data_IF_033246176920
#
_entry.id   IF_033246176920
#
_cell.length_a   1.000
_cell.length_b   1.000
_cell.length_c   1.000
_cell.angle_alpha   90.00
_cell.angle_beta   90.00
_cell.angle_gamma   90.00
#
_symmetry.space_group_name_H-M   'P 1'
#
loop_
_entity.id
_entity.type
_entity.pdbx_description
1 polymer ?
#
# COMPACT_ATOMS: atom_id res chain seq x y z
N UNK A 1 23.17 41.00 -9.13
CA UNK A 1 22.66 40.13 -8.35
C UNK A 1 21.09 39.53 -9.01
N UNK A 2 20.72 39.03 -9.63
CA UNK A 2 20.11 38.52 -9.98
C UNK A 2 18.96 37.68 -8.67
N UNK A 3 17.63 37.50 -8.86
CA UNK A 3 17.01 36.51 -7.96
C UNK A 3 16.57 35.47 -9.05
N UNK A 4 16.85 34.39 -8.80
CA UNK A 4 16.39 33.26 -8.93
C UNK A 4 15.38 32.13 -8.21
N UNK A 5 14.12 31.99 -8.31
CA UNK A 5 13.62 31.26 -7.41
C UNK A 5 13.06 29.99 -8.19
N UNK A 6 13.95 29.08 -7.22
CA UNK A 6 13.13 27.38 -7.61
C UNK A 6 12.17 27.41 -7.57
N UNK A 7 11.33 27.10 -8.50
CA UNK A 7 9.85 25.97 -7.99
C UNK A 7 9.60 25.19 -7.55
N UNK A 8 9.64 24.49 -6.74
CA UNK A 8 9.58 22.74 -6.51
C UNK A 8 7.98 22.91 -6.60
N UNK A 9 7.69 21.34 -7.40
CA UNK A 9 6.38 21.04 -7.49
C UNK A 9 6.24 19.25 -7.24
N UNK A 10 5.63 19.18 -6.91
CA UNK A 10 5.14 17.12 -6.53
C UNK A 10 4.60 16.75 -7.98
N UNK A 11 5.60 15.76 -8.51
CA UNK A 11 4.89 15.45 -9.56
C UNK A 11 3.23 13.92 -8.86
N UNK A 12 3.43 14.04 -7.91
CA UNK A 12 2.40 13.10 -7.24
C UNK A 12 1.40 14.08 -7.38
N UNK A 13 1.29 15.19 -7.08
CA UNK A 13 -0.13 16.26 -7.23
C UNK A 13 -0.28 16.06 -8.48
N UNK A 14 -1.89 16.70 -8.86
CA UNK A 14 -2.46 17.30 -10.26
C UNK A 14 -1.50 18.39 -10.83
N UNK A 15 -0.70 18.67 -11.99
CA UNK A 15 -0.74 19.95 -12.34
C UNK A 15 -1.49 20.83 -12.68
N UNK A 16 -0.38 22.36 -11.89
CA UNK A 16 -1.37 23.27 -11.74
C UNK A 16 -2.14 23.89 -10.02
N UNK A 17 -1.87 22.57 -9.66
CA UNK A 17 -2.42 22.83 -8.37
C UNK A 17 -1.08 23.78 -7.89
N UNK A 18 -0.85 24.87 -7.50
CA UNK A 18 0.48 25.39 -6.64
C UNK A 18 -0.12 26.54 -5.68
N UNK A 19 0.84 26.60 -4.90
CA UNK A 19 0.31 27.68 -3.50
C UNK A 19 0.48 28.85 -4.29
N UNK A 20 -0.13 30.01 -3.54
CA UNK A 20 -0.49 31.41 -3.57
C UNK A 20 0.59 31.68 -4.05
N UNK A 21 1.94 31.66 -2.96
CA UNK A 21 2.99 32.19 -3.17
C UNK A 21 3.56 31.67 -4.48
N UNK A 22 3.67 30.37 -4.92
CA UNK A 22 4.27 30.05 -6.30
C UNK A 22 3.46 30.37 -7.53
N UNK A 23 2.53 30.84 -7.27
CA UNK A 23 1.12 31.88 -8.35
C UNK A 23 1.58 33.29 -8.37
N UNK A 24 2.29 34.17 -7.58
CA UNK A 24 2.09 35.24 -6.93
C UNK A 24 3.91 35.14 -7.70
N UNK A 25 4.71 34.53 -7.27
CA UNK A 25 6.45 34.28 -8.15
C UNK A 25 6.13 34.19 -9.42
N UNK A 26 5.36 33.23 -10.15
CA UNK A 26 5.09 32.93 -11.29
C UNK A 26 4.69 34.38 -12.23
N UNK A 27 3.69 34.65 -11.32
CA UNK A 27 2.99 36.11 -12.33
C UNK A 27 3.96 37.50 -12.16
N UNK A 28 4.99 37.52 -11.50
CA UNK A 28 5.99 38.59 -10.86
C UNK A 28 7.23 38.50 -11.99
N UNK A 29 7.09 37.01 -12.26
CA UNK A 29 8.67 37.02 -12.90
C UNK A 29 8.61 37.63 -14.60
N UNK A 30 10.05 37.86 -14.63
CA UNK A 30 10.17 38.66 -16.03
C UNK A 30 10.78 37.60 -16.88
N UNK A 31 11.35 36.37 -16.33
CA UNK A 31 11.42 35.23 -17.31
C UNK A 31 10.93 34.00 -15.89
N UNK A 32 10.32 32.74 -17.16
CA UNK A 32 9.94 31.40 -16.40
C UNK A 32 10.56 30.62 -17.80
N UNK A 33 11.59 29.57 -16.79
CA UNK A 33 12.57 28.45 -17.58
C UNK A 33 12.73 26.67 -17.01
N UNK A 34 12.54 26.15 -17.93
CA UNK A 34 12.53 24.70 -17.15
C UNK A 34 13.82 24.09 -18.20
N UNK A 35 13.92 23.00 -18.08
CA UNK A 35 15.02 21.87 -18.69
C UNK A 35 14.08 21.49 -19.82
N UNK A 36 12.62 20.48 -19.70
CA UNK A 36 11.99 19.64 -20.42
C UNK A 36 10.80 19.96 -19.51
N UNK A 37 9.91 19.82 -20.54
CA UNK A 37 8.29 20.16 -21.03
C UNK A 37 7.91 18.03 -19.90
N UNK A 38 7.29 19.44 -19.05
CA UNK A 38 6.87 18.56 -17.97
C UNK A 38 5.04 19.23 -18.12
N UNK A 39 3.87 18.58 -16.81
CA UNK A 39 2.90 18.29 -17.16
C UNK A 39 2.61 19.95 -15.92
N UNK A 40 3.96 20.30 -15.00
CA UNK A 40 3.82 21.49 -14.35
C UNK A 40 4.05 22.66 -15.57
N UNK A 41 5.11 22.62 -16.78
CA UNK A 41 5.48 23.19 -16.94
C UNK A 41 4.01 23.44 -18.27
N UNK A 42 3.28 23.21 -19.01
CA UNK A 42 1.74 22.77 -19.27
C UNK A 42 1.11 23.69 -18.94
N UNK A 43 0.64 23.02 -17.61
CA UNK A 43 0.00 23.56 -16.24
C UNK A 43 0.02 25.50 -16.29
N UNK A 44 1.20 25.77 -16.32
CA UNK A 44 1.68 27.27 -16.33
C UNK A 44 1.58 27.87 -17.60
N UNK A 45 2.05 27.16 -18.72
CA UNK A 45 1.65 27.72 -20.18
C UNK A 45 0.15 28.01 -20.31
N UNK A 46 -0.92 27.15 -19.90
CA UNK A 46 -2.18 26.96 -19.81
C UNK A 46 -3.02 28.37 -19.28
N UNK A 47 -1.99 28.59 -17.73
CA UNK A 47 -2.25 29.65 -17.07
C UNK A 47 -1.94 31.29 -17.92
N UNK A 48 -1.86 31.15 -19.01
CA UNK A 48 -0.71 32.58 -19.63
C UNK A 48 0.65 32.31 -19.74
N UNK A 49 1.25 31.98 -19.00
CA UNK A 49 2.36 32.22 -18.66
C UNK A 49 3.48 31.41 -19.68
N UNK A 50 4.39 32.43 -20.44
CA UNK A 50 4.98 31.78 -20.92
C UNK A 50 6.45 31.29 -20.41
N UNK A 51 7.04 30.01 -20.53
CA UNK A 51 8.19 29.14 -19.91
C UNK A 51 8.81 28.71 -20.99
N UNK A 52 10.05 28.60 -21.09
CA UNK A 52 10.91 28.63 -21.91
C UNK A 52 11.94 27.13 -21.64
N UNK A 53 11.90 26.76 -22.61
CA UNK A 53 12.91 25.20 -22.50
C UNK A 53 14.38 25.27 -22.97
N UNK A 54 14.86 25.54 -21.98
CA UNK A 54 16.26 25.57 -22.40
C UNK A 54 17.13 24.61 -22.36
N UNK A 55 18.23 24.13 -22.81
CA UNK A 55 19.42 23.37 -22.66
C UNK A 55 20.69 23.51 -21.87
N UNK A 56 20.80 25.25 -21.48
CA UNK A 56 21.17 25.45 -21.02
C UNK A 56 21.21 26.38 -19.96
N UNK A 57 21.34 26.56 -18.30
CA UNK A 57 21.07 27.38 -17.50
C UNK A 57 21.56 28.48 -17.11
N UNK A 58 22.95 28.35 -17.59
CA UNK A 58 23.90 29.51 -17.50
C UNK A 58 22.92 30.97 -18.17
N UNK A 59 22.50 31.24 -18.97
CA UNK A 59 22.36 32.76 -19.79
C UNK A 59 21.04 33.14 -18.50
N UNK A 60 19.99 31.77 -18.31
CA UNK A 60 18.78 31.83 -17.06
C UNK A 60 19.47 32.60 -16.05
N UNK A 61 20.74 31.94 -15.07
CA UNK A 61 20.63 31.82 -14.15
C UNK A 61 21.33 33.59 -14.00
N UNK A 62 21.83 34.14 -15.38
CA UNK A 62 22.89 35.63 -15.56
C UNK A 62 21.28 36.29 -15.21
N UNK A 63 20.35 36.16 -16.21
CA UNK A 63 18.96 37.28 -15.76
C UNK A 63 18.27 37.21 -14.29
N UNK A 64 18.39 36.15 -14.10
CA UNK A 64 17.14 35.78 -13.00
C UNK A 64 15.71 35.38 -13.32
N UNK A 65 14.92 35.33 -12.64
CA UNK A 65 13.60 34.59 -12.65
C UNK A 65 13.17 33.32 -12.23
N UNK A 66 11.94 32.62 -12.68
CA UNK A 66 11.59 31.61 -11.67
C UNK A 66 12.04 30.20 -12.92
N UNK A 67 12.70 29.47 -11.95
CA UNK A 67 13.38 27.82 -12.92
C UNK A 67 11.63 27.08 -12.37
N UNK A 68 11.37 26.53 -13.21
CA UNK A 68 10.32 25.51 -12.68
C UNK A 68 10.98 24.00 -12.91
N UNK A 69 11.43 23.53 -11.48
CA UNK A 69 12.03 22.47 -11.04
C UNK A 69 11.35 20.96 -11.93
N UNK A 70 12.56 20.28 -12.65
CA UNK A 70 12.06 19.11 -13.22
C UNK A 70 11.45 18.09 -12.60
N UNK A 71 11.12 16.71 -12.74
CA UNK A 71 10.36 15.82 -11.62
C UNK A 71 11.78 15.08 -11.04
N UNK A 72 13.08 14.86 -11.28
CA UNK A 72 14.22 14.14 -11.16
C UNK A 72 15.09 15.59 -10.56
N UNK A 73 14.89 16.68 -10.02
CA UNK A 73 14.95 17.83 -9.54
C UNK A 73 16.49 18.79 -9.93
N UNK A 74 16.55 18.26 -11.18
CA UNK A 74 17.53 18.74 -12.04
C UNK A 74 19.04 18.78 -11.10
N UNK A 75 19.23 17.73 -11.27
CA UNK A 75 20.81 17.50 -10.31
C UNK A 75 22.15 18.74 -10.76
N UNK A 76 22.08 18.86 -12.32
CA UNK A 76 22.97 19.51 -12.98
C UNK A 76 22.56 20.98 -12.89
N UNK A 77 21.63 21.95 -13.18
CA UNK A 77 21.62 22.97 -12.35
C UNK A 77 21.44 23.48 -10.59
N UNK A 78 21.37 22.26 -9.86
CA UNK A 78 21.58 22.27 -8.56
C UNK A 78 22.87 22.12 -8.30
N UNK A 79 23.87 22.02 -9.00
CA UNK A 79 25.25 21.74 -8.89
C UNK A 79 25.92 23.40 -9.27
N UNK A 80 25.56 23.86 -10.92
CA UNK A 80 25.59 24.94 -11.19
C UNK A 80 25.45 26.32 -10.20
N UNK A 81 24.28 26.34 -9.47
CA UNK A 81 23.85 27.38 -8.65
C UNK A 81 23.92 27.34 -7.16
N UNK A 82 25.07 26.48 -7.21
CA UNK A 82 26.16 26.31 -5.88
C UNK A 82 27.01 27.36 -6.23
N UNK A 83 27.78 27.12 -7.36
CA UNK A 83 28.71 27.47 -7.66
C UNK A 83 28.32 28.94 -7.66
N UNK A 84 27.02 29.67 -8.46
CA UNK A 84 27.05 31.17 -8.53
C UNK A 84 26.58 31.75 -6.84
N UNK A 85 25.76 31.23 -6.30
CA UNK A 85 25.49 31.45 -4.77
C UNK A 85 26.91 31.30 -3.97
N UNK A 86 27.88 31.29 -4.15
CA UNK A 86 29.09 30.73 -3.52
C UNK A 86 29.65 31.94 -4.09
N UNK A 87 29.65 32.27 -5.77
CA UNK A 87 30.15 33.49 -5.78
C UNK A 87 29.55 35.26 -5.28
N UNK A 88 28.51 34.58 -5.10
CA UNK A 88 27.38 36.17 -4.73
C UNK A 88 26.88 36.85 -5.76
N UNK A 89 26.41 35.92 -7.29
CA UNK A 89 26.39 36.83 -8.31
C UNK A 89 24.52 36.17 -8.05
N UNK A 90 24.12 35.46 -7.54
CA UNK A 90 22.82 35.03 -7.26
C UNK A 90 22.66 35.52 -6.28
N UNK A 91 21.12 36.18 -5.78
CA UNK A 91 20.21 35.10 -4.73
C UNK A 91 19.23 34.12 -5.19
N UNK A 92 19.37 32.99 -4.09
CA UNK A 92 18.43 31.57 -4.52
C UNK A 92 17.30 32.16 -3.48
N UNK A 93 15.85 31.96 -3.62
CA UNK A 93 14.74 31.80 -3.08
C UNK A 93 14.16 30.44 -3.75
N UNK A 94 13.49 29.83 -2.75
CA UNK A 94 12.75 28.53 -2.74
C UNK A 94 11.58 28.76 -2.58
N UNK A 95 10.50 28.10 -3.64
CA UNK A 95 9.18 28.20 -3.75
C UNK A 95 8.56 27.15 -3.60
N UNK A 96 7.96 26.84 -2.66
CA UNK A 96 7.25 25.30 -3.14
C UNK A 96 5.55 25.34 -3.65
N UNK A 97 5.62 25.20 -4.92
CA UNK A 97 4.02 25.27 -5.74
C UNK A 97 3.34 23.77 -4.66
N UNK A 98 4.17 22.94 -4.82
CA UNK A 98 3.29 21.44 -4.24
C UNK A 98 3.99 21.11 -3.52
N UNK A 99 3.50 19.77 -2.57
CA UNK A 99 3.91 18.93 -1.79
C UNK A 99 3.46 17.58 -1.76
N UNK A 100 4.12 16.69 -1.71
CA UNK A 100 3.37 14.77 -1.56
C UNK A 100 2.94 15.28 -0.22
N UNK A 101 1.64 14.48 -0.62
CA UNK A 101 0.93 14.53 0.59
C UNK A 101 1.20 12.76 0.86
N UNK A 102 0.60 12.69 2.76
CA UNK A 102 1.22 11.32 3.50
C UNK A 102 0.68 10.33 2.11
N UNK A 103 1.55 9.31 1.54
CA UNK A 103 0.74 8.34 0.96
C UNK A 103 1.20 8.34 -0.44
N UNK A 104 1.67 9.71 -0.55
CA UNK A 104 1.71 9.64 -2.30
C UNK A 104 2.71 8.85 -3.15
N UNK A 105 3.46 8.26 -2.49
CA UNK A 105 4.24 7.19 -3.01
C UNK A 105 3.69 5.77 -3.43
N UNK A 106 2.13 5.66 -3.22
CA UNK A 106 1.43 4.81 -3.70
C UNK A 106 1.41 5.09 -5.31
N UNK A 107 1.14 6.07 -5.71
CA UNK A 107 0.94 6.75 -7.18
C UNK A 107 2.32 6.26 -7.70
N UNK A 108 3.50 6.47 -7.74
CA UNK A 108 4.54 5.61 -8.13
C UNK A 108 4.34 4.20 -7.95
N UNK A 109 3.74 3.57 -7.58
CA UNK A 109 3.79 2.01 -7.29
C UNK A 109 2.48 1.90 -8.79
N UNK A 110 1.52 2.61 -8.83
CA UNK A 110 0.75 2.52 -9.62
C UNK A 110 1.16 2.45 -10.98
N UNK A 111 2.50 3.40 -11.25
CA UNK A 111 2.66 4.26 -12.33
C UNK A 111 3.80 2.60 -12.59
N UNK A 112 4.89 2.17 -11.57
CA UNK A 112 5.56 1.19 -11.50
C UNK A 112 4.89 -0.39 -12.08
N UNK A 113 3.48 -0.31 -11.82
CA UNK A 113 2.83 -1.58 -12.19
C UNK A 113 2.57 -1.33 -13.11
N UNK A 114 1.91 -0.13 -14.08
CA UNK A 114 1.67 0.26 -15.24
C UNK A 114 2.65 -0.14 -16.13
N UNK A 115 4.05 -0.04 -15.84
CA UNK A 115 5.01 0.12 -16.34
C UNK A 115 5.40 -1.40 -16.92
N UNK A 116 5.61 -2.30 -15.74
CA UNK A 116 5.47 -3.39 -16.10
C UNK A 116 4.99 -4.60 -16.91
N UNK A 117 3.37 -3.96 -16.86
CA UNK A 117 2.85 -4.23 -17.93
C UNK A 117 2.41 -3.75 -19.25
N UNK A 118 3.19 -2.86 -19.34
CA UNK A 118 3.62 -1.64 -20.55
C UNK A 118 4.02 -2.77 -22.13
N UNK A 119 3.58 -2.69 -23.62
CA UNK A 119 3.75 -3.19 -24.37
C UNK A 119 5.79 -3.62 -24.33
N UNK A 120 6.24 -2.82 -24.12
CA UNK A 120 8.11 -3.00 -23.96
C UNK A 120 8.36 -3.50 -22.69
N UNK A 121 7.62 -3.36 -20.99
CA UNK A 121 7.48 -3.82 -20.35
C UNK A 121 8.29 -4.96 -19.96
N UNK A 122 7.92 -5.69 -18.56
CA UNK A 122 8.17 -6.86 -18.33
C UNK A 122 7.83 -8.12 -18.92
N UNK A 123 8.21 -9.26 -19.80
CA UNK A 123 7.84 -10.39 -20.45
C UNK A 123 6.93 -11.47 -19.35
N UNK A 124 7.80 -11.20 -17.80
CA UNK A 124 7.05 -12.06 -17.17
C UNK A 124 6.03 -11.68 -16.18
N UNK A 125 5.88 -10.38 -16.01
CA UNK A 125 4.50 -9.72 -15.68
C UNK A 125 3.52 -10.14 -16.41
N UNK A 126 3.44 -9.59 -17.79
CA UNK A 126 2.81 -9.37 -19.15
C UNK A 126 2.09 -10.80 -18.86
N UNK A 127 3.31 -12.06 -19.08
CA UNK A 127 2.49 -13.05 -18.69
C UNK A 127 1.72 -13.76 -17.36
N UNK A 128 1.55 -12.85 -16.83
CA UNK A 128 0.49 -13.15 -15.58
C UNK A 128 -0.61 -13.49 -15.59
N UNK A 129 -1.41 -14.11 -14.70
CA UNK A 129 -3.05 -14.19 -14.64
C UNK A 129 -3.66 -14.12 -12.84
N UNK A 130 -5.14 -13.78 -12.77
CA UNK A 130 -4.85 -14.12 -11.16
C UNK A 130 -4.83 -15.21 -10.59
N UNK A 131 -4.99 -16.10 -11.58
CA UNK A 131 -4.35 -17.81 -11.25
C UNK A 131 -2.81 -17.97 -10.68
N UNK A 132 -2.09 -17.81 -11.57
CA UNK A 132 -0.26 -17.55 -11.58
C UNK A 132 -0.06 -16.61 -10.89
N UNK A 133 -0.57 -15.94 -9.67
CA UNK A 133 -0.05 -14.95 -9.01
C UNK A 133 -0.62 -15.43 -7.64
N UNK A 134 -1.50 -16.03 -7.83
CA UNK A 134 -2.11 -16.40 -6.29
C UNK A 134 -1.60 -17.26 -5.50
N UNK A 135 -0.36 -17.92 -5.44
CA UNK A 135 0.85 -18.62 -5.04
C UNK A 135 1.08 -17.65 -4.43
N UNK A 136 2.01 -16.00 -5.18
CA UNK A 136 2.88 -15.32 -4.12
C UNK A 136 1.76 -14.81 -3.51
N UNK A 137 0.70 -14.56 -3.59
CA UNK A 137 -0.05 -13.73 -2.73
C UNK A 137 -0.60 -14.57 -1.35
N UNK A 138 -0.27 -15.99 -1.33
CA UNK A 138 -0.35 -16.83 -0.56
C UNK A 138 1.62 -16.80 0.49
N UNK A 139 1.93 -16.65 -0.23
CA UNK A 139 3.99 -17.00 0.14
C UNK A 139 3.62 -15.27 0.79
N UNK A 140 3.84 -14.23 0.53
CA UNK A 140 4.07 -12.74 1.02
C UNK A 140 2.82 -12.81 2.22
N UNK A 141 1.72 -13.24 2.11
CA UNK A 141 0.49 -13.25 3.04
C UNK A 141 1.53 -14.59 4.53
N UNK A 142 2.05 -15.11 4.00
CA UNK A 142 3.07 -16.07 5.40
C UNK A 142 4.09 -15.25 5.75
N UNK A 143 5.22 -14.51 4.76
CA UNK A 143 6.18 -13.75 5.08
C UNK A 143 5.97 -12.95 5.96
N UNK A 144 4.83 -11.77 5.87
CA UNK A 144 4.16 -10.58 6.50
C UNK A 144 4.36 -11.53 7.68
N UNK A 145 3.59 -12.75 8.33
CA UNK A 145 3.44 -13.38 9.54
C UNK A 145 4.63 -13.69 10.10
N UNK A 146 5.76 -14.18 9.26
CA UNK A 146 6.65 -14.69 10.24
C UNK A 146 7.23 -13.46 10.55
N UNK A 147 7.58 -12.62 9.79
CA UNK A 147 8.07 -10.82 10.21
C UNK A 147 7.39 -10.25 11.22
N UNK A 148 5.83 -10.51 11.48
CA UNK A 148 5.34 -9.95 12.59
C UNK A 148 6.00 -11.12 13.77
N UNK A 149 5.94 -12.38 13.81
CA UNK A 149 6.46 -13.22 14.35
C UNK A 149 8.10 -12.92 15.45
N UNK A 150 9.40 -12.49 14.21
CA UNK A 150 10.52 -11.75 14.14
C UNK A 150 10.64 -10.80 14.99
N UNK A 151 9.32 -10.03 14.89
CA UNK A 151 9.44 -8.90 15.54
C UNK A 151 10.21 -7.38 14.95
N UNK A 152 11.03 -7.54 13.73
CA UNK A 152 11.62 -6.73 13.27
C UNK A 152 11.04 -5.91 12.58
N UNK A 153 11.03 -4.66 12.66
CA UNK A 153 10.22 -3.06 11.78
C UNK A 153 10.65 -2.90 10.51
N UNK A 154 12.01 -3.47 10.06
CA UNK A 154 12.42 -3.17 8.89
C UNK A 154 12.57 -4.13 7.90
N UNK A 155 12.20 -5.81 8.24
CA UNK A 155 11.93 -6.94 7.72
C UNK A 155 10.11 -6.78 7.44
N UNK A 156 9.60 -6.80 8.51
CA UNK A 156 7.89 -6.48 8.60
C UNK A 156 7.59 -5.00 7.43
N UNK A 157 8.02 -4.08 7.23
CA UNK A 157 7.98 -3.22 6.02
C UNK A 157 8.11 -3.65 4.86
N UNK A 158 9.33 -4.55 4.47
CA UNK A 158 9.71 -5.28 3.32
C UNK A 158 8.50 -6.22 3.10
N UNK A 159 8.10 -7.06 4.25
CA UNK A 159 7.18 -7.84 3.69
C UNK A 159 5.56 -7.32 3.44
N UNK A 160 5.43 -6.07 3.97
CA UNK A 160 4.06 -5.42 3.76
C UNK A 160 3.97 -4.78 2.44
N UNK A 161 5.25 -4.24 1.65
CA UNK A 161 5.43 -3.55 0.94
C UNK A 161 5.31 -5.01 -0.07
N UNK A 162 5.90 -5.99 -0.35
CA UNK A 162 5.52 -7.06 -1.40
C UNK A 162 3.93 -7.51 -1.37
N UNK A 163 3.16 -7.82 0.25
CA UNK A 163 2.31 -7.94 -0.04
C UNK A 163 1.21 -6.92 -0.31
N UNK A 164 1.89 -5.60 -0.22
CA UNK A 164 0.91 -4.46 -0.92
C UNK A 164 1.11 -4.46 -2.54
N UNK A 165 2.30 -5.18 -3.34
CA UNK A 165 2.46 -5.29 -4.50
C UNK A 165 0.92 -6.10 -4.99
N UNK A 166 0.79 -7.14 -4.36
CA UNK A 166 -0.03 -8.24 -5.01
C UNK A 166 -1.44 -7.66 -4.92
N UNK A 167 -2.20 -6.47 -4.60
CA UNK A 167 -3.30 -5.79 -5.24
C UNK A 167 -3.50 -4.90 -6.20
N UNK A 168 -2.34 -4.52 -6.25
CA UNK A 168 -2.18 -3.61 -7.75
C UNK A 168 -1.92 -4.43 -8.84
N UNK A 169 -1.16 -5.91 -8.41
CA UNK A 169 -1.20 -6.74 -9.74
C UNK A 169 -2.31 -6.97 -10.23
N UNK A 170 -3.01 -7.84 -8.97
CA UNK A 170 -4.67 -8.24 -9.33
C UNK A 170 -5.40 -6.90 -10.60
N UNK A 171 -5.19 -5.47 -9.38
CA UNK A 171 -5.69 -4.69 -10.37
C UNK A 171 -5.58 -4.28 -12.05
N UNK A 172 -4.05 -4.50 -12.19
CA UNK A 172 -3.55 -4.04 -13.69
C UNK A 172 -3.98 -5.48 -14.32
N UNK A 173 -4.57 -6.21 -13.94
CA UNK A 173 -5.00 -7.67 -14.90
C UNK A 173 -6.41 -7.34 -15.11
N UNK A 174 -6.99 -6.77 -14.55
CA UNK A 174 -8.73 -6.73 -14.40
C UNK A 174 -9.23 -5.77 -15.61
N UNK A 175 -10.23 -6.36 -16.56
CA UNK A 175 -10.93 -6.01 -17.15
C UNK A 175 -12.05 -5.19 -17.05
N UNK A 176 -12.50 -4.92 -15.80
CA UNK A 176 -13.60 -4.48 -14.97
C UNK A 176 -13.86 -3.07 -14.35
N UNK A 177 -12.69 -3.45 -13.86
CA UNK A 177 -11.86 -2.42 -12.39
C UNK A 177 -10.78 -2.30 -12.25
N UNK A 178 -10.22 -0.84 -11.92
CA UNK A 178 -8.75 -0.99 -11.43
C UNK A 178 -7.92 -0.48 -9.71
N UNK A 179 -7.35 0.02 -9.90
CA UNK A 179 -6.81 -0.08 -7.93
C UNK A 179 -7.75 1.06 -7.29
N UNK A 180 -8.23 2.05 -7.92
CA UNK A 180 -8.72 3.16 -7.79
C UNK A 180 -10.20 2.67 -7.29
N UNK A 181 -10.80 1.98 -8.06
CA UNK A 181 -12.22 1.37 -7.61
C UNK A 181 -11.99 0.30 -6.62
N UNK A 182 -11.11 -0.42 -6.42
CA UNK A 182 -10.65 -1.73 -5.39
C UNK A 182 -10.57 -0.22 -3.81
N UNK A 183 -9.41 0.48 -3.93
CA UNK A 183 -9.66 1.39 -2.97
C UNK A 183 -10.84 2.43 -2.57
N UNK A 184 -11.23 2.55 -3.10
CA UNK A 184 -12.80 3.35 -3.21
C UNK A 184 -13.87 2.50 -2.85
N UNK A 185 -14.13 1.34 -3.02
CA UNK A 185 -15.11 -0.04 -2.47
C UNK A 185 -14.62 -0.16 -1.03
N UNK A 186 -13.19 0.21 -0.80
CA UNK A 186 -12.96 -0.54 0.51
C UNK A 186 -12.71 1.40 1.88
N UNK A 187 -12.27 2.51 1.02
CA UNK A 187 -12.92 3.26 1.86
C UNK A 187 -14.45 3.26 2.19
N UNK A 188 -15.31 3.05 1.41
CA UNK A 188 -17.01 3.15 1.42
C UNK A 188 -17.23 1.94 2.49
N UNK A 189 -16.63 1.15 2.21
CA UNK A 189 -16.73 0.31 3.22
C UNK A 189 -16.25 0.78 4.24
N UNK A 190 -15.33 0.72 4.86
CA UNK A 190 -14.63 1.26 6.30
C UNK A 190 -15.31 2.71 6.77
N UNK A 191 -15.56 3.20 5.93
CA UNK A 191 -16.33 4.68 6.28
C UNK A 191 -17.67 4.28 6.84
N UNK A 192 -18.92 3.54 6.39
CA UNK A 192 -20.00 2.99 6.66
C UNK A 192 -20.04 1.86 7.92
N UNK A 193 -19.10 1.17 8.10
CA UNK A 193 -18.52 0.04 9.19
C UNK A 193 -18.34 0.49 10.15
N UNK A 194 -17.79 2.01 10.60
CA UNK A 194 -17.25 2.92 11.67
C UNK A 194 -17.85 4.54 11.43
N UNK A 195 -19.58 4.11 11.78
CA UNK A 195 -20.59 5.73 11.73
C UNK A 195 -19.97 6.17 13.11
N UNK A 196 -19.41 5.88 13.90
CA UNK A 196 -18.34 6.59 15.22
C UNK A 196 -17.28 7.11 14.75
N UNK A 197 -16.38 6.72 13.88
CA UNK A 197 -15.17 7.63 13.55
C UNK A 197 -15.66 8.77 12.29
N UNK A 198 -16.54 8.47 11.84
CA UNK A 198 -17.29 9.62 10.49
C UNK A 198 -18.61 10.14 10.80
N UNK A 199 -19.23 9.56 11.47
CA UNK A 199 -20.93 10.03 12.17
C UNK A 199 -20.55 10.13 13.79
N UNK A 200 -22.03 9.94 14.06
CA UNK A 200 -22.59 10.99 14.89
C UNK A 200 -22.62 9.25 15.94
N UNK A 201 -22.20 8.07 15.86
CA UNK A 201 -22.64 6.93 16.51
C UNK A 201 -21.74 6.89 17.86
N UNK A 202 -22.27 6.31 18.50
CA UNK A 202 -21.77 5.46 20.28
C UNK A 202 -20.76 4.73 20.01
N UNK A 203 -19.77 5.04 19.95
CA UNK A 203 -18.55 4.07 20.83
C UNK A 203 -18.77 2.99 21.45
N UNK A 204 -19.53 2.98 21.91
CA UNK A 204 -20.22 2.08 23.09
C UNK A 204 -20.56 0.60 22.17
N UNK A 205 -21.46 1.56 21.28
CA UNK A 205 -22.12 0.06 20.34
C UNK A 205 -21.43 -0.73 18.77
N UNK A 206 -19.79 -0.28 19.05
CA UNK A 206 -19.07 -1.07 18.12
C UNK A 206 -19.41 -2.04 17.54
N UNK A 207 -19.49 -3.20 18.19
CA UNK A 207 -19.42 -4.59 18.15
C UNK A 207 -21.12 -4.86 17.19
N UNK A 208 -21.94 -4.37 17.69
CA UNK A 208 -23.49 -3.75 17.36
C UNK A 208 -23.57 -3.19 15.85
N UNK A 209 -22.87 -2.17 15.49
CA UNK A 209 -23.32 -1.53 14.56
C UNK A 209 -21.90 -2.03 13.69
N UNK A 210 -21.32 -2.76 13.97
CA UNK A 210 -20.10 -3.13 13.18
C UNK A 210 -21.21 -4.26 12.11
N UNK A 211 -21.88 -5.16 12.89
CA UNK A 211 -22.56 -6.45 12.66
C UNK A 211 -23.81 -5.91 11.57
N UNK A 212 -24.43 -4.79 12.40
CA UNK A 212 -25.45 -4.51 11.61
C UNK A 212 -25.42 -4.08 10.22
N UNK A 213 -24.03 -3.22 10.13
CA UNK A 213 -23.57 -2.69 8.60
C UNK A 213 -23.01 -4.07 7.79
N UNK A 214 -22.44 -5.04 8.34
CA UNK A 214 -22.01 -5.82 7.99
C UNK A 214 -23.18 -6.86 7.46
N UNK A 215 -24.59 -7.30 7.73
CA UNK A 215 -25.93 -7.81 7.73
C UNK A 215 -26.27 -7.18 6.71
N UNK A 216 -26.63 -5.63 6.54
CA UNK A 216 -27.02 -4.71 5.38
C UNK A 216 -26.60 -5.35 4.52
N UNK A 217 -25.26 -5.16 3.76
CA UNK A 217 -24.47 -5.21 2.63
C UNK A 217 -25.11 -7.03 2.29
N UNK A 218 -25.15 -8.01 2.60
CA UNK A 218 -25.46 -9.06 2.28
C UNK A 218 -26.67 -9.76 2.07
N UNK A 219 -27.76 -9.20 1.47
CA UNK A 219 -28.82 -9.39 1.41
C UNK A 219 -29.52 -10.98 1.16
N UNK A 220 -28.61 -11.68 0.80
CA UNK A 220 -28.84 -13.06 0.75
C UNK A 220 -27.70 -14.32 0.86
N UNK A 221 -27.83 -14.91 1.68
CA UNK A 221 -26.71 -15.93 2.45
C UNK A 221 -28.11 -16.68 3.08
N UNK A 222 -27.89 -17.92 2.24
CA UNK A 222 -29.00 -19.10 2.54
C UNK A 222 -28.08 -20.29 3.52
N UNK A 223 -26.77 -19.94 3.65
CA UNK A 223 -26.18 -20.70 4.63
C UNK A 223 -25.06 -20.15 5.59
N UNK A 224 -24.87 -20.15 6.44
CA UNK A 224 -24.20 -19.62 7.59
C UNK A 224 -22.65 -19.20 7.24
N UNK A 225 -21.80 -20.06 6.94
CA UNK A 225 -20.66 -20.42 6.07
C UNK A 225 -21.07 -19.98 4.70
N UNK A 226 -21.63 -19.18 4.18
CA UNK A 226 -21.65 -18.30 3.17
C UNK A 226 -20.17 -17.54 2.46
N UNK A 227 -19.70 -17.67 1.13
CA UNK A 227 -18.58 -16.44 1.16
C UNK A 227 -17.25 -16.97 2.59
N UNK A 228 -17.39 -18.23 2.93
CA UNK A 228 -16.30 -18.48 3.89
C UNK A 228 -15.14 -19.15 2.73
N UNK A 229 -14.13 -18.97 2.57
CA UNK A 229 -12.75 -19.13 1.88
C UNK A 229 -12.60 -20.64 2.06
N UNK A 230 -12.80 -21.87 1.09
CA UNK A 230 -12.08 -23.16 1.40
C UNK A 230 -11.08 -22.93 1.31
N UNK A 231 -9.80 -21.95 1.12
CA UNK A 231 -8.35 -21.98 0.69
C UNK A 231 -7.35 -21.94 1.96
N UNK A 232 -8.64 -21.52 3.12
CA UNK A 232 -7.88 -21.63 4.07
C UNK A 232 -6.94 -22.32 4.72
N UNK A 233 -6.29 -22.34 5.53
CA UNK A 233 -5.49 -23.50 6.69
C UNK A 233 -6.74 -24.15 7.52
N UNK A 234 -6.32 -25.07 7.46
CA UNK A 234 -7.88 -26.14 8.70
C UNK A 234 -8.25 -25.29 9.57
N UNK A 235 -7.31 -24.60 10.79
CA UNK A 235 -7.39 -23.67 12.13
C UNK A 235 -8.11 -22.88 11.54
N UNK A 236 -7.67 -22.17 10.53
CA UNK A 236 -8.52 -20.34 10.50
C UNK A 236 -9.65 -20.95 9.55
N UNK A 237 -10.07 -21.62 8.63
CA UNK A 237 -11.41 -21.99 8.38
C UNK A 237 -12.43 -22.92 9.44
N UNK A 238 -11.84 -23.44 10.17
CA UNK A 238 -12.75 -24.27 11.32
C UNK A 238 -13.27 -22.44 12.36
N UNK A 239 -11.91 -21.97 12.51
CA UNK A 239 -12.27 -20.93 13.49
C UNK A 239 -13.51 -19.83 12.31
N UNK A 240 -13.32 -19.54 11.12
CA UNK A 240 -13.97 -18.63 10.42
C UNK A 240 -15.45 -19.18 10.65
N UNK A 241 -15.27 -20.45 10.31
CA UNK A 241 -16.75 -21.24 10.14
C UNK A 241 -17.85 -21.22 11.62
N UNK A 242 -16.95 -21.42 12.44
CA UNK A 242 -17.59 -20.83 14.06
C UNK A 242 -18.24 -19.83 14.22
N UNK A 243 -17.09 -18.88 14.20
CA UNK A 243 -17.48 -17.31 14.33
C UNK A 243 -18.93 -16.72 13.16
N UNK A 244 -18.71 -17.77 11.76
CA UNK A 244 -20.40 -17.66 10.78
C UNK A 244 -21.06 -18.11 11.72
N UNK A 245 -20.98 -19.06 11.87
CA UNK A 245 -22.46 -19.85 12.74
C UNK A 245 -23.23 -19.31 13.89
N UNK A 246 -21.96 -18.52 14.53
CA UNK A 246 -22.31 -17.44 16.39
C UNK A 246 -23.20 -16.33 15.81
N UNK A 247 -22.05 -15.40 14.30
CA UNK A 247 -22.40 -14.22 14.00
C UNK A 247 -24.59 -14.28 13.93
N UNK A 248 -24.72 -15.48 13.25
CA UNK A 248 -26.32 -16.21 12.74
C UNK A 248 -27.11 -16.16 13.65
N UNK A 249 -26.52 -16.35 15.14
CA UNK A 249 -27.23 -16.84 16.26
C UNK A 249 -27.94 -18.14 15.98
N UNK A 250 -27.21 -19.19 14.96
CA UNK A 250 -27.16 -20.18 14.98
C UNK A 250 -25.63 -21.03 15.09
N UNK A 251 -25.48 -21.44 16.68
CA UNK A 251 -24.23 -21.49 17.01
C UNK A 251 -24.13 -23.03 16.42
N UNK A 252 -22.93 -23.41 15.49
CA UNK A 252 -22.34 -24.77 15.40
C UNK A 252 -22.18 -25.64 16.73
N UNK A 253 -22.76 -27.06 16.06
CA UNK A 253 -22.68 -27.72 17.33
C UNK A 253 -20.77 -28.69 17.30
N UNK A 254 -20.58 -28.11 18.70
CA UNK A 254 -19.04 -28.36 18.29
C UNK A 254 -19.28 -29.81 19.41
N UNK A 255 -17.91 -30.76 19.40
CA UNK A 255 -18.14 -31.60 19.92
C UNK A 255 -17.33 -31.55 21.41
N UNK A 256 -17.84 -31.93 22.63
CA UNK A 256 -16.52 -31.76 23.57
C UNK A 256 -15.15 -32.25 23.31
N UNK A 257 -14.36 -31.64 24.42
CA UNK A 257 -13.02 -32.45 24.37
C UNK A 257 -12.77 -33.36 25.11
N UNK A 258 -12.10 -34.47 24.53
CA UNK A 258 -12.01 -35.36 25.18
C UNK A 258 -11.61 -35.60 26.72
N UNK A 259 -12.00 -36.41 27.54
CA UNK A 259 -11.46 -37.25 28.80
C UNK A 259 -10.28 -38.05 28.52
N UNK A 260 -9.06 -37.14 28.29
CA UNK A 260 -7.92 -38.16 28.28
C UNK A 260 -7.49 -37.71 27.22
N UNK A 261 -6.24 -38.53 26.62
CA UNK A 261 -4.92 -38.28 25.75
C UNK A 261 -4.99 -39.38 24.59
N UNK A 262 -5.88 -40.29 24.74
CA UNK A 262 -5.75 -41.25 23.33
C UNK A 262 -7.05 -41.00 22.17
N UNK A 263 -6.20 -40.65 21.13
CA UNK A 263 -7.22 -40.13 20.20
C UNK A 263 -7.47 -41.53 19.77
N UNK A 264 -8.72 -42.42 19.08
CA UNK A 264 -9.29 -43.29 18.01
C UNK A 264 -9.04 -42.26 16.57
N UNK A 265 -8.55 -42.43 15.41
CA UNK A 265 -7.93 -41.76 14.18
C UNK A 265 -9.47 -41.12 13.43
N UNK A 266 -10.31 -41.60 13.59
CA UNK A 266 -11.64 -41.36 13.23
C UNK A 266 -12.17 -39.83 13.99
N UNK A 267 -11.89 -39.84 15.80
CA UNK A 267 -12.31 -38.76 15.81
C UNK A 267 -11.11 -37.41 16.00
N UNK A 268 -10.19 -38.02 15.38
CA UNK A 268 -8.87 -36.39 15.20
C UNK A 268 -9.37 -35.45 14.79
N UNK A 269 -10.59 -35.62 13.89
CA UNK A 269 -11.24 -34.13 13.37
C UNK A 269 -12.03 -33.41 14.07
N UNK A 270 -12.68 -34.06 14.85
CA UNK A 270 -13.51 -33.83 15.88
C UNK A 270 -12.66 -33.20 17.45
N UNK A 271 -11.78 -33.35 17.86
CA UNK A 271 -10.67 -33.60 18.61
C UNK A 271 -10.38 -31.84 18.06
N UNK A 272 -9.91 -31.59 16.79
CA UNK A 272 -9.29 -30.74 16.42
C UNK A 272 -10.00 -29.60 16.47
N UNK A 273 -11.38 -29.75 16.06
CA UNK A 273 -12.57 -28.33 15.52
C UNK A 273 -13.02 -28.37 17.58
N UNK A 274 -12.83 -29.15 18.16
CA UNK A 274 -12.70 -29.00 19.72
C UNK A 274 -11.85 -27.78 20.50
N UNK A 275 -10.60 -28.24 19.56
CA UNK A 275 -9.73 -27.21 20.20
C UNK A 275 -9.91 -26.16 19.84
N UNK A 276 -10.04 -25.29 18.46
CA UNK A 276 -10.29 -24.31 18.00
C UNK A 276 -11.97 -23.63 18.70
N UNK A 277 -12.95 -24.32 18.89
CA UNK A 277 -13.59 -24.23 19.59
C UNK A 277 -13.15 -23.42 21.10
N UNK A 278 -12.78 -24.14 21.62
CA UNK A 278 -12.08 -23.96 22.81
C UNK A 278 -10.99 -22.80 23.02
N UNK A 279 -10.21 -22.88 21.62
CA UNK A 279 -8.86 -21.45 21.61
C UNK A 279 -9.91 -20.24 21.32
N UNK A 280 -10.99 -20.21 20.49
CA UNK A 280 -12.03 -18.89 19.98
C UNK A 280 -12.42 -18.40 21.05
N UNK A 281 -13.21 -19.24 22.53
CA UNK A 281 -13.55 -19.03 23.24
C UNK A 281 -12.79 -18.21 24.63
N UNK A 282 -11.73 -18.69 24.35
CA UNK A 282 -10.31 -17.98 25.33
C UNK A 282 -10.28 -16.37 24.60
N UNK A 283 -10.36 -16.30 23.37
CA UNK A 283 -10.29 -14.76 22.67
C UNK A 283 -8.28 -15.24 21.48
N UNK A 284 -8.48 -16.38 21.66
CA UNK A 284 -7.20 -16.80 21.00
C UNK A 284 -7.48 -17.18 19.56
N UNK A 285 -6.53 -16.93 18.55
CA UNK A 285 -6.70 -17.07 17.21
C UNK A 285 -5.88 -18.90 17.17
N UNK A 286 -6.66 -19.93 16.76
CA UNK A 286 -5.63 -21.25 16.76
C UNK A 286 -4.43 -21.47 15.63
N UNK A 287 -4.93 -20.69 14.62
CA UNK A 287 -3.78 -21.27 13.72
C UNK A 287 -2.59 -20.61 14.33
N UNK A 288 -2.46 -19.01 14.52
CA UNK A 288 -1.35 -18.18 14.82
C UNK A 288 -0.93 -18.66 15.76
N UNK A 289 -1.36 -19.54 17.11
CA UNK A 289 -1.10 -19.83 18.34
C UNK A 289 -0.42 -21.62 17.91
N UNK A 290 -0.62 -22.20 17.02
CA UNK A 290 -0.44 -23.43 16.77
C UNK A 290 1.01 -23.40 15.97
N UNK A 291 0.84 -21.87 15.08
CA UNK A 291 2.61 -21.88 14.10
C UNK A 291 3.59 -21.58 15.20
N UNK A 292 2.89 -20.19 16.68
CA UNK A 292 4.01 -20.32 17.40
C UNK A 292 4.73 -21.28 18.20
N UNK A 293 3.63 -22.05 18.93
CA UNK A 293 4.20 -23.51 19.36
C UNK A 293 4.50 -24.26 18.26
N UNK A 294 4.88 -24.36 17.32
CA UNK A 294 5.83 -25.05 16.59
C UNK A 294 6.55 -24.55 15.68
N UNK A 295 6.98 -23.22 16.35
CA UNK A 295 8.19 -22.34 15.95
C UNK A 295 9.31 -22.49 16.62
N UNK A 296 8.57 -22.49 18.23
CA UNK A 296 9.20 -22.57 19.52
C UNK A 296 9.95 -24.12 19.65
N UNK A 297 9.33 -24.94 19.54
CA UNK A 297 9.58 -26.47 19.53
C UNK A 297 10.43 -26.82 18.93
N UNK A 298 10.28 -26.31 17.31
CA UNK A 298 11.11 -27.18 16.16
C UNK A 298 12.25 -25.98 16.32
N UNK A 299 12.70 -24.97 17.00
CA UNK A 299 13.36 -23.95 16.92
C UNK A 299 13.69 -23.53 15.44
N UNK A 300 12.41 -23.18 14.56
CA UNK A 300 12.82 -22.82 13.12
C UNK A 300 13.29 -21.40 13.22
N UNK A 301 13.13 -20.43 14.49
CA UNK A 301 13.48 -18.97 14.74
C UNK A 301 15.28 -19.52 14.78
N UNK A 302 16.14 -20.49 14.89
CA UNK A 302 17.07 -20.58 14.68
C UNK A 302 17.65 -20.43 13.41
N UNK A 303 17.03 -20.96 12.36
CA UNK A 303 17.25 -21.19 10.82
C UNK A 303 17.12 -20.01 9.82
N UNK A 304 15.58 -19.08 10.26
CA UNK A 304 16.17 -18.06 9.97
C UNK A 304 16.77 -16.84 9.40
N UNK A 305 17.46 -17.41 10.95
CA UNK A 305 18.43 -15.73 11.49
C UNK A 305 19.75 -16.78 11.21
N UNK A 306 19.96 -17.91 10.00
CA UNK A 306 20.94 -18.27 9.22
C UNK A 306 21.07 -18.07 7.64
N UNK A 307 19.57 -18.02 7.28
CA UNK A 307 19.24 -18.08 5.78
C UNK A 307 19.79 -16.09 5.31
N UNK A 308 19.86 -15.34 6.04
CA UNK A 308 20.41 -14.21 5.62
C UNK A 308 21.62 -14.13 5.04
N UNK A 309 22.47 -14.75 5.72
CA UNK A 309 23.84 -14.71 4.99
C UNK A 309 24.46 -15.41 3.77
N UNK A 310 23.25 -16.20 2.95
CA UNK A 310 23.95 -17.05 2.16
C UNK A 310 23.36 -17.51 0.42
N UNK A 311 21.97 -16.51 0.96
CA UNK A 311 21.62 -15.92 -1.43
C UNK A 311 22.61 -15.51 -2.01
N UNK A 312 23.63 -15.59 -2.64
CA UNK A 312 24.12 -14.93 -4.31
C UNK A 312 22.75 -14.85 -5.07
N UNK A 313 22.44 -14.03 -5.67
CA UNK A 313 21.14 -13.23 -6.35
C UNK A 313 21.04 -14.52 -7.41
N UNK A 314 20.18 -15.36 -8.17
CA UNK A 314 20.29 -15.87 -8.86
C UNK A 314 19.55 -15.30 -10.14
N UNK A 315 20.64 -14.60 -11.02
CA UNK A 315 20.17 -13.85 -12.54
C UNK A 315 19.76 -14.76 -13.43
N UNK A 316 18.51 -14.32 -13.39
CA UNK A 316 17.60 -14.57 -14.73
C UNK A 316 16.50 -13.58 -14.99
#
# INVERSE_FOLDING_TARGET
>A
MSTVTWLLTSPRIPAGLLSVEAWDALHEAEAVAAFDETPAVEAIRDAGIDVDIVEDAAQFLEEGGVWVVGEAGDEELREALAEYVAGGEIELEVVYGSWDPPGARLLDLVEAVARLHAEDGCPWHRGQTHGTLAPYLLEESYEVLDAIAGGDPDELREELGDLLFQPLLHASLAEDFDIDDVAGDLVEKIVRRHPHVWGDADPEDLYENWNEAKAAEKPHRDHPADGVSRRLPSLALAAKVIERFSDQGEPLDLPELPDGMKLEPDRVGDFLLAAVGAARAAGVDPELALRKAIGERAGLERLDAQGHDGEEPVDY
#
